data_IF_042065816668
#
_entry.id   IF_042065816668
#
_cell.length_a   1.000
_cell.length_b   1.000
_cell.length_c   1.000
_cell.angle_alpha   90.00
_cell.angle_beta   90.00
_cell.angle_gamma   90.00
#
_symmetry.space_group_name_H-M   'P 1'
#
loop_
_entity.id
_entity.type
_entity.pdbx_description
1 polymer ?
#
# COMPACT_ATOMS: atom_id res chain seq x y z
N UNK A 1 -17.08 -12.55 -30.80
CA UNK A 1 -16.96 -11.13 -30.79
C UNK A 1 -16.13 -10.86 -29.40
N UNK A 2 -14.33 -11.47 -29.44
CA UNK A 2 -14.16 -11.92 -28.01
C UNK A 2 -12.73 -11.81 -28.31
N UNK A 3 -12.51 -10.81 -29.28
CA UNK A 3 -10.50 -11.10 -29.05
C UNK A 3 -9.98 -9.77 -28.50
N UNK A 4 -10.56 -8.84 -27.81
CA UNK A 4 -10.10 -7.38 -27.22
C UNK A 4 -9.51 -7.88 -25.61
N UNK A 5 -10.47 -8.80 -24.64
CA UNK A 5 -10.06 -8.47 -23.53
C UNK A 5 -8.81 -9.85 -23.00
N UNK A 6 -8.96 -10.64 -23.84
CA UNK A 6 -7.95 -11.67 -23.54
C UNK A 6 -6.37 -11.32 -23.72
N UNK A 7 -5.98 -10.61 -24.91
CA UNK A 7 -4.83 -10.31 -24.68
C UNK A 7 -4.13 -9.24 -23.55
N UNK A 8 -5.46 -8.15 -23.08
CA UNK A 8 -4.78 -7.13 -22.02
C UNK A 8 -5.09 -8.02 -20.54
N UNK A 9 -5.84 -9.33 -20.50
CA UNK A 9 -5.37 -9.56 -19.46
C UNK A 9 -3.87 -10.90 -19.34
N UNK A 10 -3.69 -11.18 -20.55
CA UNK A 10 -2.12 -12.03 -20.63
C UNK A 10 -1.18 -10.86 -20.27
N UNK A 11 -0.99 -9.74 -20.42
CA UNK A 11 -0.12 -8.49 -20.67
C UNK A 11 -0.16 -8.73 -18.91
N UNK A 12 -1.20 -8.21 -18.58
CA UNK A 12 -1.45 -7.74 -16.39
C UNK A 12 -0.80 -8.96 -16.36
N UNK A 13 -1.22 -10.26 -16.73
CA UNK A 13 -0.51 -11.69 -16.08
C UNK A 13 0.99 -11.53 -16.27
N UNK A 14 1.50 -11.50 -17.22
CA UNK A 14 3.22 -10.94 -17.49
C UNK A 14 3.86 -10.19 -16.58
N UNK A 15 3.47 -9.06 -16.42
CA UNK A 15 3.54 -8.52 -15.42
C UNK A 15 3.61 -8.79 -14.06
N UNK A 16 2.72 -9.69 -13.55
CA UNK A 16 2.76 -10.18 -12.26
C UNK A 16 3.54 -11.86 -12.10
N UNK A 17 4.12 -11.74 -13.55
CA UNK A 17 5.00 -13.23 -13.55
C UNK A 17 4.13 -14.48 -13.30
N UNK A 18 2.87 -14.45 -13.35
CA UNK A 18 1.79 -15.74 -13.22
C UNK A 18 1.53 -16.01 -14.71
N UNK A 19 0.90 -17.35 -14.35
CA UNK A 19 0.60 -18.13 -15.79
C UNK A 19 -1.40 -18.19 -15.40
N UNK A 20 -1.64 -17.88 -16.66
CA UNK A 20 -3.20 -18.13 -17.06
C UNK A 20 -3.64 -19.41 -16.73
N UNK A 21 -4.65 -19.69 -15.75
CA UNK A 21 -5.50 -21.07 -15.25
C UNK A 21 -6.90 -20.91 -16.43
N UNK A 22 -7.48 -22.47 -16.88
CA UNK A 22 -8.39 -22.20 -16.94
C UNK A 22 -9.93 -22.03 -16.51
N UNK A 23 -9.33 -22.54 -14.71
CA UNK A 23 -10.40 -22.55 -14.20
C UNK A 23 -9.82 -22.34 -12.44
N UNK A 24 -10.41 -21.64 -11.40
CA UNK A 24 -9.79 -21.53 -10.39
C UNK A 24 -9.51 -22.60 -9.42
N UNK A 25 -8.92 -21.75 -8.45
CA UNK A 25 -8.22 -23.63 -7.59
C UNK A 25 -9.40 -24.56 -7.12
N UNK A 26 -9.12 -25.75 -6.89
CA UNK A 26 -10.65 -26.76 -6.50
C UNK A 26 -10.88 -26.58 -4.83
N UNK A 27 -10.17 -25.96 -4.17
CA UNK A 27 -10.36 -25.61 -2.64
C UNK A 27 -11.00 -24.54 -2.49
N UNK A 28 -11.09 -24.07 -3.33
CA UNK A 28 -11.69 -22.36 -3.42
C UNK A 28 -12.62 -22.45 -2.33
N UNK A 29 -13.66 -23.09 -2.37
CA UNK A 29 -15.12 -22.80 -1.68
C UNK A 29 -15.03 -24.15 -0.12
N UNK A 30 -14.01 -24.60 -0.08
CA UNK A 30 -13.83 -25.43 1.03
C UNK A 30 -12.47 -25.08 2.12
N UNK A 31 -11.93 -23.78 1.38
CA UNK A 31 -10.82 -23.29 2.06
C UNK A 31 -10.74 -21.60 2.52
N UNK A 32 -10.03 -21.02 2.78
CA UNK A 32 -9.35 -19.70 3.32
C UNK A 32 -8.87 -18.71 1.84
N UNK A 33 -9.52 -17.71 1.65
CA UNK A 33 -8.88 -16.74 1.07
C UNK A 33 -8.00 -15.33 1.81
N UNK A 34 -6.97 -14.96 1.08
CA UNK A 34 -6.64 -13.64 1.23
C UNK A 34 -7.36 -12.95 0.37
N UNK A 35 -7.99 -11.45 0.33
CA UNK A 35 -8.08 -10.68 -0.59
C UNK A 35 -7.20 -9.34 -0.79
N UNK A 36 -5.67 -10.08 -1.78
CA UNK A 36 -4.56 -8.19 -2.18
C UNK A 36 -5.80 -7.26 -2.89
N UNK A 37 -5.89 -6.15 -2.22
CA UNK A 37 -6.70 -4.93 -3.26
C UNK A 37 -5.68 -4.04 -3.70
N UNK A 38 -5.52 -3.28 -4.79
CA UNK A 38 -5.20 -2.62 -5.48
C UNK A 38 -5.68 -1.45 -6.47
N UNK A 39 -5.93 0.09 -5.62
CA UNK A 39 -6.68 0.84 -6.16
C UNK A 39 -5.51 2.32 -6.43
N UNK A 40 -5.93 2.96 -7.16
CA UNK A 40 -5.08 4.06 -7.48
C UNK A 40 -5.19 4.75 -6.04
N UNK A 41 -3.59 5.49 -5.66
CA UNK A 41 -3.60 6.26 -4.85
C UNK A 41 -4.55 7.69 -4.98
N UNK A 42 -4.94 8.05 -5.48
CA UNK A 42 -5.84 9.41 -5.83
C UNK A 42 -7.17 8.97 -5.58
N UNK A 43 -8.02 7.77 -5.45
CA UNK A 43 -9.12 7.27 -5.86
C UNK A 43 -9.73 7.58 -4.58
N UNK A 44 -11.32 8.46 -4.44
CA UNK A 44 -12.32 7.91 -3.55
C UNK A 44 -12.09 6.60 -2.73
N UNK A 45 -12.24 6.56 -1.84
CA UNK A 45 -12.52 5.41 -1.01
C UNK A 45 -14.06 4.86 -1.07
N UNK A 46 -14.52 5.62 -0.90
CA UNK A 46 -16.03 4.98 -1.31
C UNK A 46 -16.34 4.61 -2.55
N UNK A 47 -15.26 5.03 -3.80
CA UNK A 47 -16.12 4.66 -5.05
C UNK A 47 -15.47 3.15 -5.40
N UNK A 48 -13.95 2.75 -5.00
CA UNK A 48 -13.89 1.26 -4.96
C UNK A 48 -14.19 0.40 -3.78
N UNK A 49 -14.80 0.97 -2.60
CA UNK A 49 -15.73 0.15 -1.76
C UNK A 49 -16.82 -0.43 -1.78
N UNK A 50 -17.23 0.45 -2.85
CA UNK A 50 -18.94 -0.17 -3.56
C UNK A 50 -18.39 -1.49 -4.44
N UNK A 51 -17.46 -1.55 -5.15
CA UNK A 51 -16.85 -2.92 -5.84
C UNK A 51 -16.53 -3.99 -5.08
N UNK A 52 -16.16 -3.56 -3.56
CA UNK A 52 -15.32 -4.40 -2.46
C UNK A 52 -16.70 -4.79 -2.10
N UNK A 53 -17.83 -4.75 -1.54
CA UNK A 53 -19.07 -4.77 -0.92
C UNK A 53 -19.58 -5.81 -2.44
N UNK A 54 -19.80 -5.44 -3.36
CA UNK A 54 -20.03 -6.15 -4.28
C UNK A 54 -19.43 -7.39 -4.47
N UNK A 55 -18.33 -7.66 -4.46
CA UNK A 55 -17.13 -8.85 -4.77
C UNK A 55 -17.21 -9.41 -3.10
N UNK A 56 -17.35 -8.68 -1.77
CA UNK A 56 -18.18 -10.01 -0.93
C UNK A 56 -19.02 -10.51 -0.75
N UNK A 57 -19.89 -9.73 -1.27
CA UNK A 57 -21.40 -10.38 -1.56
C UNK A 57 -21.74 -11.66 -2.43
N UNK A 58 -20.80 -11.53 -3.57
CA UNK A 58 -20.66 -12.58 -4.42
C UNK A 58 -20.16 -13.73 -4.46
N UNK A 59 -19.17 -13.15 -2.95
CA UNK A 59 -18.13 -14.63 -2.48
C UNK A 59 -18.97 -15.12 -1.69
N UNK A 60 -19.85 -14.76 -0.49
CA UNK A 60 -20.53 -15.21 0.24
C UNK A 60 -21.51 -15.91 0.09
N UNK A 61 -22.59 -15.62 -1.94
CA UNK A 61 -23.42 -16.31 -1.92
C UNK A 61 -22.36 -17.38 -2.98
N UNK A 62 -21.95 -17.37 -3.38
CA UNK A 62 -20.67 -18.66 -4.11
C UNK A 62 -20.37 -19.60 -2.83
N UNK A 63 -20.02 -19.13 -1.69
CA UNK A 63 -19.43 -19.60 -0.95
C UNK A 63 -17.67 -19.68 -0.62
N UNK A 64 -17.42 -18.67 -1.26
CA UNK A 64 -15.78 -18.62 -0.99
C UNK A 64 -15.57 -17.61 0.29
N UNK A 65 -14.77 -17.90 0.58
CA UNK A 65 -14.37 -17.73 2.17
C UNK A 65 -12.97 -16.82 2.21
N UNK A 66 -13.57 -15.49 1.84
CA UNK A 66 -12.49 -14.36 1.67
C UNK A 66 -12.66 -14.38 3.39
N UNK A 67 -11.35 -14.30 4.32
CA UNK A 67 -11.25 -14.02 5.56
C UNK A 67 -10.31 -12.80 5.88
N UNK A 68 -9.34 -11.69 4.68
CA UNK A 68 -8.85 -10.71 4.82
C UNK A 68 -9.00 -10.06 3.80
N UNK A 69 -9.03 -8.79 3.79
CA UNK A 69 -8.67 -7.75 3.07
C UNK A 69 -7.42 -6.65 3.20
N UNK A 70 -6.95 -6.78 2.61
CA UNK A 70 -5.45 -5.65 2.25
C UNK A 70 -4.67 -5.19 1.35
N UNK A 71 -5.22 -3.67 1.52
CA UNK A 71 -4.66 -3.17 1.06
C UNK A 71 -3.37 -2.50 0.34
N UNK A 72 -3.15 -3.21 -1.00
CA UNK A 72 -1.64 -3.02 -1.41
C UNK A 72 -0.74 -2.10 -1.35
N UNK A 73 -1.39 -0.64 -1.41
CA UNK A 73 -0.75 0.45 -0.95
C UNK A 73 -0.33 0.30 0.77
N UNK A 74 -0.72 0.08 1.78
CA UNK A 74 -0.36 0.18 3.33
C UNK A 74 0.65 -1.00 3.19
N UNK A 75 0.78 -2.07 2.60
CA UNK A 75 2.15 -2.55 2.60
C UNK A 75 3.31 -2.14 2.51
N UNK A 76 3.62 -0.59 1.76
CA UNK A 76 4.04 0.64 1.38
C UNK A 76 4.18 1.42 2.16
N UNK A 77 3.37 1.34 3.53
CA UNK A 77 3.21 2.62 4.41
C UNK A 77 4.55 3.42 4.44
N UNK A 78 5.55 2.58 4.74
CA UNK A 78 7.08 3.02 4.78
C UNK A 78 7.89 3.28 4.12
N UNK A 79 8.75 4.39 3.72
CA UNK A 79 9.73 4.84 2.66
C UNK A 79 10.68 3.33 3.05
N UNK A 80 10.80 2.59 1.94
CA UNK A 80 12.02 1.61 1.26
C UNK A 80 11.79 0.15 2.53
N UNK A 81 10.41 -0.21 2.98
CA UNK A 81 9.81 -1.35 3.76
C UNK A 81 9.16 -1.68 3.19
N UNK A 82 8.61 -3.10 3.25
CA UNK A 82 7.67 -3.68 3.07
C UNK A 82 7.15 -4.65 4.40
N UNK A 83 5.98 -4.28 4.83
CA UNK A 83 5.38 -4.34 5.83
C UNK A 83 4.84 -5.64 5.91
N UNK A 84 5.21 -6.12 7.36
CA UNK A 84 4.60 -7.89 7.18
C UNK A 84 2.99 -7.75 7.49
N UNK A 85 2.42 -8.78 7.09
CA UNK A 85 1.00 -9.12 7.21
C UNK A 85 0.79 -9.38 8.88
N UNK A 86 -0.19 -9.23 9.65
CA UNK A 86 -0.71 -9.75 10.77
C UNK A 86 -0.18 -11.53 10.87
N UNK A 87 0.89 -11.84 11.95
CA UNK A 87 1.09 -13.40 12.48
C UNK A 87 -0.72 -14.13 12.45
N UNK A 88 -1.54 -13.19 13.34
CA UNK A 88 -2.97 -13.95 13.21
C UNK A 88 -3.49 -14.08 12.19
N UNK A 89 -3.04 -13.67 10.82
CA UNK A 89 -3.96 -14.15 9.90
C UNK A 89 -3.29 -15.58 8.97
N UNK A 90 -1.95 -15.73 9.25
CA UNK A 90 -0.58 -17.07 8.79
C UNK A 90 -1.49 -18.21 9.23
N UNK A 91 -1.98 -18.00 10.84
CA UNK A 91 -2.37 -18.73 11.53
C UNK A 91 -3.91 -19.63 11.70
N UNK A 92 -4.70 -18.76 9.86
CA UNK A 92 -6.32 -18.67 9.76
C UNK A 92 -5.89 -19.90 8.83
N UNK A 93 -5.00 -20.67 8.27
CA UNK A 93 -5.19 -21.52 7.33
C UNK A 93 -5.58 -21.40 6.09
N UNK A 94 -5.22 -20.47 5.44
CA UNK A 94 -5.08 -19.54 4.36
C UNK A 94 -4.29 -20.54 3.23
N UNK A 95 -5.50 -20.86 2.11
CA UNK A 95 -4.50 -21.33 0.89
C UNK A 95 -5.04 -20.85 -0.38
N UNK A 96 -5.62 -19.52 -0.49
CA UNK A 96 -5.83 -19.13 -1.76
C UNK A 96 -5.69 -17.30 -1.76
N UNK A 97 -5.19 -17.06 -2.58
CA UNK A 97 -4.89 -15.46 -2.81
C UNK A 97 -5.74 -15.24 -3.95
N UNK A 98 -6.87 -14.03 -3.57
CA UNK A 98 -7.62 -13.22 -4.74
C UNK A 98 -7.03 -12.06 -4.72
N UNK A 99 -6.64 -11.87 -5.91
CA UNK A 99 -5.94 -10.67 -6.46
C UNK A 99 -7.21 -9.72 -6.98
N UNK A 100 -7.27 -8.11 -6.74
CA UNK A 100 -8.71 -7.39 -6.88
C UNK A 100 -7.84 -6.05 -7.36
N UNK A 101 -7.88 -5.45 -8.51
CA UNK A 101 -7.58 -4.48 -8.48
C UNK A 101 -9.41 -3.38 -9.42
N UNK A 102 -9.09 -2.47 -8.82
CA UNK A 102 -10.11 -1.69 -9.21
C UNK A 102 -9.91 -0.10 -9.21
N UNK A 103 -10.00 0.01 -10.86
CA UNK A 103 -10.10 2.00 -11.12
C UNK A 103 -11.23 3.18 -10.41
N UNK A 104 -11.71 2.75 -9.48
CA UNK A 104 -13.31 3.49 -8.82
C UNK A 104 -14.65 2.99 -10.24
N UNK A 105 -14.93 4.35 -10.14
CA UNK A 105 -16.42 3.81 -10.51
C UNK A 105 -16.93 3.93 -12.11
N UNK A 106 -15.62 3.87 -12.96
CA UNK A 106 -15.47 3.84 -14.35
C UNK A 106 -14.05 3.23 -14.35
N UNK A 107 -13.41 2.49 -13.77
CA UNK A 107 -12.05 2.07 -14.49
C UNK A 107 -12.06 0.45 -14.62
N UNK A 108 -11.14 0.02 -15.21
CA UNK A 108 -11.45 -1.52 -15.02
C UNK A 108 -11.32 -2.42 -14.04
N UNK A 109 -11.83 -3.27 -14.35
CA UNK A 109 -11.80 -4.53 -12.64
C UNK A 109 -10.77 -5.28 -13.03
N UNK A 110 -10.38 -5.87 -12.59
CA UNK A 110 -9.37 -7.28 -12.59
C UNK A 110 -9.41 -7.94 -11.31
N UNK A 111 -9.49 -9.63 -11.69
CA UNK A 111 -10.18 -10.47 -10.77
C UNK A 111 -9.04 -11.45 -11.26
N UNK A 112 -8.21 -11.80 -9.77
CA UNK A 112 -7.61 -13.46 -10.17
C UNK A 112 -7.61 -14.24 -9.37
N UNK A 113 -7.93 -15.36 -9.28
CA UNK A 113 -7.58 -16.92 -7.85
C UNK A 113 -7.03 -17.45 -8.18
N UNK A 114 -5.97 -17.57 -7.55
CA UNK A 114 -5.20 -18.43 -7.07
C UNK A 114 -4.47 -18.93 -6.19
N UNK A 115 -3.22 -19.73 -5.82
CA UNK A 115 -2.65 -19.83 -4.36
C UNK A 115 -2.10 -19.22 -3.49
N UNK A 116 -1.88 -18.72 -2.48
CA UNK A 116 -1.76 -18.22 -1.74
C UNK A 116 0.00 -18.91 -1.23
N UNK A 117 1.32 -18.55 -1.43
CA UNK A 117 2.31 -19.12 -0.59
C UNK A 117 2.55 -19.36 0.60
N UNK A 118 2.04 -18.63 0.99
CA UNK A 118 2.40 -18.42 2.77
C UNK A 118 2.91 -17.32 3.11
N UNK A 119 3.68 -16.38 2.17
CA UNK A 119 5.38 -15.51 2.05
C UNK A 119 4.76 -14.09 2.00
N UNK A 120 5.30 -13.61 2.30
CA UNK A 120 5.19 -12.00 2.05
C UNK A 120 4.56 -11.28 1.00
N UNK A 121 5.69 -12.41 -0.33
CA UNK A 121 5.38 -12.21 -1.75
C UNK A 121 4.23 -12.67 -1.90
N UNK A 122 3.23 -13.04 -1.20
CA UNK A 122 2.08 -13.44 -1.55
C UNK A 122 1.78 -14.80 -2.35
N UNK A 123 2.26 -14.90 -3.50
CA UNK A 123 2.53 -15.81 -5.17
C UNK A 123 4.08 -15.96 -5.15
N UNK A 124 4.52 -17.33 -5.52
CA UNK A 124 5.45 -17.84 -6.35
C UNK A 124 5.17 -17.13 -7.64
N UNK A 125 6.65 -16.79 -8.44
CA UNK A 125 6.89 -16.61 -9.71
C UNK A 125 6.30 -17.98 -10.68
N UNK A 126 5.54 -17.60 -11.59
CA UNK A 126 4.60 -19.20 -12.79
C UNK A 126 3.88 -19.43 -11.96
N UNK A 127 3.16 -19.25 -10.85
CA UNK A 127 1.74 -19.59 -10.43
C UNK A 127 1.00 -19.56 -11.23
N UNK A 128 0.02 -20.21 -11.18
CA UNK A 128 -1.00 -20.61 -12.03
C UNK A 128 -2.00 -19.72 -11.45
N UNK A 129 -2.74 -18.50 -12.20
CA UNK A 129 -4.55 -17.87 -11.36
C UNK A 129 -5.13 -18.35 -12.33
N UNK A 130 -6.48 -18.45 -12.50
CA UNK A 130 -7.90 -17.94 -12.97
C UNK A 130 -7.88 -16.18 -13.27
N UNK A 131 -7.53 -15.45 -14.15
CA UNK A 131 -8.04 -14.22 -13.95
C UNK A 131 -8.64 -13.48 -15.26
N UNK A 132 -9.61 -12.88 -14.82
CA UNK A 132 -10.68 -11.86 -16.12
C UNK A 132 -9.87 -10.61 -15.65
N UNK A 133 -10.44 -9.85 -16.59
CA UNK A 133 -10.60 -8.10 -16.86
C UNK A 133 -11.77 -7.85 -17.52
N UNK A 134 -12.38 -7.39 -16.81
CA UNK A 134 -13.62 -6.50 -17.26
C UNK A 134 -13.85 -4.47 -17.26
N UNK A 135 -14.66 -4.32 -17.60
CA UNK A 135 -15.30 -3.15 -17.53
C UNK A 135 -15.86 -2.97 -15.58
N UNK A 136 -16.49 -4.11 -15.28
CA UNK A 136 -17.15 -4.44 -14.39
C UNK A 136 -17.08 -5.94 -13.67
N UNK A 137 -17.99 -5.57 -12.18
CA UNK A 137 -17.34 -7.49 -11.97
C UNK A 137 -18.63 -8.24 -12.61
N UNK A 138 -19.91 -7.99 -13.29
CA UNK A 138 -20.91 -8.63 -13.74
C UNK A 138 -20.71 -9.73 -14.59
N UNK A 139 -19.56 -9.31 -15.90
CA UNK A 139 -19.36 -10.05 -16.46
C UNK A 139 -18.12 -12.00 -16.08
N UNK A 140 -17.51 -11.52 -14.99
CA UNK A 140 -16.65 -11.90 -13.96
C UNK A 140 -17.13 -13.05 -13.09
N UNK A 141 -18.34 -12.29 -12.29
CA UNK A 141 -19.16 -13.15 -11.54
C UNK A 141 -19.82 -14.22 -12.42
N UNK A 142 -20.38 -13.98 -13.56
CA UNK A 142 -21.38 -14.61 -14.48
C UNK A 142 -20.80 -15.91 -14.43
N UNK A 143 -18.99 -15.73 -14.95
CA UNK A 143 -18.52 -17.13 -15.33
C UNK A 143 -18.15 -17.89 -14.33
N UNK A 144 -17.53 -17.00 -12.90
CA UNK A 144 -17.80 -17.66 -11.78
C UNK A 144 -18.65 -18.38 -11.73
N UNK A 145 -20.07 -18.02 -11.56
CA UNK A 145 -20.86 -18.61 -10.77
C UNK A 145 -21.77 -20.22 -11.80
N UNK A 146 -21.26 -19.72 -13.28
CA UNK A 146 -21.51 -20.59 -14.14
C UNK A 146 -21.09 -22.07 -13.78
N UNK A 147 -19.64 -21.96 -13.66
CA UNK A 147 -18.49 -22.73 -13.12
C UNK A 147 -18.80 -23.57 -11.92
N UNK A 148 -19.32 -22.87 -10.82
CA UNK A 148 -19.48 -23.40 -9.21
C UNK A 148 -20.71 -24.02 -9.38
N UNK A 149 -22.00 -23.37 -10.05
CA UNK A 149 -22.59 -24.06 -10.43
C UNK A 149 -22.66 -25.86 -11.43
N UNK A 150 -21.76 -25.93 -11.40
CA UNK A 150 -21.60 -27.04 -12.47
C UNK A 150 -21.58 -28.43 -11.41
N UNK A 151 -21.29 -28.08 -9.72
CA UNK A 151 -20.91 -29.17 -8.95
C UNK A 151 -19.68 -29.77 -8.86
N UNK A 152 -18.52 -29.54 -9.82
CA UNK A 152 -17.24 -29.84 -9.87
C UNK A 152 -15.82 -29.65 -8.55
N UNK A 153 -16.65 -28.75 -7.52
CA UNK A 153 -15.83 -28.10 -6.86
C UNK A 153 -16.80 -28.47 -5.42
N UNK A 154 -16.04 -29.11 -4.40
CA UNK A 154 -16.86 -29.18 -3.08
C UNK A 154 -17.13 -28.43 -2.53
N UNK A 155 -17.96 -27.72 -1.99
CA UNK A 155 -18.19 -26.57 -0.76
C UNK A 155 -18.45 -27.23 0.34
N UNK A 156 -17.15 -26.89 1.00
CA UNK A 156 -16.76 -26.93 2.75
C UNK A 156 -17.24 -25.75 3.39
N UNK A 157 -17.31 -24.70 2.78
CA UNK A 157 -17.19 -22.90 2.96
C UNK A 157 -19.02 -23.18 3.81
N UNK A 158 -19.64 -23.05 4.84
CA UNK A 158 -20.83 -23.17 5.81
C UNK A 158 -21.27 -21.81 6.17
N UNK A 159 -20.16 -21.29 6.65
CA UNK A 159 -20.31 -19.87 6.73
C UNK A 159 -19.15 -19.16 6.83
N UNK A 160 -19.88 -18.14 5.52
CA UNK A 160 -19.28 -16.82 4.61
C UNK A 160 -19.33 -15.22 5.76
N UNK A 161 -18.63 -14.88 5.65
CA UNK A 161 -18.82 -13.26 6.01
C UNK A 161 -19.51 -12.84 4.98
N UNK A 162 -20.38 -11.91 5.13
CA UNK A 162 -21.29 -10.79 4.21
C UNK A 162 -20.59 -9.54 4.47
N UNK A 163 -19.28 -9.50 5.01
CA UNK A 163 -18.76 -7.79 5.18
C UNK A 163 -17.33 -8.34 5.19
N UNK A 164 -16.94 -7.17 4.18
CA UNK A 164 -14.90 -7.29 4.32
C UNK A 164 -14.20 -7.17 5.10
N UNK A 165 -13.67 -7.73 5.92
CA UNK A 165 -12.48 -7.50 6.70
C UNK A 165 -11.32 -7.21 6.61
N UNK A 166 -11.30 -6.16 6.37
CA UNK A 166 -9.77 -5.38 6.46
C UNK A 166 -8.66 -5.31 7.70
N UNK A 167 -7.55 -5.36 7.00
CA UNK A 167 -6.17 -5.85 8.03
C UNK A 167 -5.25 -4.92 7.62
N UNK A 168 -4.46 -4.49 8.72
CA UNK A 168 -3.22 -3.50 7.97
C UNK A 168 -2.37 -3.87 9.44
N UNK A 169 -1.44 -4.04 8.42
CA UNK A 169 0.08 -4.23 9.08
C UNK A 169 0.29 -2.92 10.43
N UNK A 170 0.64 -3.19 11.85
CA UNK A 170 1.23 -2.27 12.60
C UNK A 170 2.58 -1.72 12.11
N UNK A 171 2.37 -0.27 12.36
CA UNK A 171 3.37 0.21 12.07
C UNK A 171 3.89 1.16 13.62
N UNK A 172 5.02 0.76 14.12
CA UNK A 172 5.47 1.52 14.81
C UNK A 172 6.41 2.83 14.92
N UNK A 173 5.53 3.69 14.64
CA UNK A 173 6.21 5.20 14.73
C UNK A 173 7.16 5.90 15.92
N UNK A 174 7.18 5.22 16.90
CA UNK A 174 7.65 5.96 18.03
C UNK A 174 6.96 6.52 18.70
N UNK A 175 7.41 7.35 20.15
CA UNK A 175 6.72 8.17 20.10
C UNK A 175 6.30 9.88 19.74
N UNK A 176 5.28 10.22 19.83
CA UNK A 176 5.00 11.17 18.99
C UNK A 176 5.06 12.36 19.86
N UNK A 177 5.94 13.28 19.62
CA UNK A 177 5.71 14.43 19.56
C UNK A 177 5.32 15.95 18.55
N UNK A 178 4.46 16.82 19.39
CA UNK A 178 3.55 17.44 18.00
C UNK A 178 4.35 18.75 18.00
N UNK A 179 5.64 18.81 17.22
CA UNK A 179 6.32 20.10 17.56
C UNK A 179 7.39 19.55 16.15
N UNK A 180 8.02 20.68 15.82
CA UNK A 180 9.48 20.78 15.23
C UNK A 180 10.57 20.47 16.42
N UNK A 181 12.23 20.32 16.13
CA UNK A 181 12.81 20.14 17.17
C UNK A 181 13.17 21.89 17.14
N UNK A 182 13.59 22.44 18.22
CA UNK A 182 13.57 23.87 17.89
C UNK A 182 15.06 24.19 17.41
N UNK A 183 16.05 23.41 17.63
CA UNK A 183 17.61 23.62 17.01
C UNK A 183 17.54 22.51 16.14
N UNK A 184 16.63 22.22 14.99
CA UNK A 184 17.00 21.42 14.07
C UNK A 184 17.87 22.21 12.78
N UNK A 185 18.15 23.24 12.82
CA UNK A 185 19.36 23.66 12.34
C UNK A 185 20.33 23.84 12.07
N UNK A 186 20.67 23.53 13.30
CA UNK A 186 22.32 23.03 14.29
C UNK A 186 22.64 21.59 14.12
N UNK A 187 22.09 20.71 13.45
CA UNK A 187 21.60 19.12 13.26
C UNK A 187 21.75 18.58 11.57
N UNK A 188 22.69 17.83 11.41
CA UNK A 188 22.19 17.26 9.91
C UNK A 188 20.89 16.02 10.45
N UNK A 189 20.45 16.23 9.55
CA UNK A 189 19.16 15.78 8.94
C UNK A 189 19.47 14.53 8.12
N UNK A 190 18.98 13.10 7.82
CA UNK A 190 19.81 12.02 7.09
C UNK A 190 17.89 11.77 6.03
N UNK A 191 18.13 11.92 5.02
CA UNK A 191 17.20 10.81 3.86
C UNK A 191 17.81 10.03 3.28
N UNK A 192 16.86 9.21 3.15
CA UNK A 192 17.06 7.61 2.22
C UNK A 192 16.73 8.21 0.87
N UNK A 193 17.49 7.57 0.25
CA UNK A 193 17.16 7.23 -1.56
C UNK A 193 15.41 6.06 -1.31
N UNK A 194 14.96 6.74 -2.22
CA UNK A 194 13.98 5.14 -2.64
C UNK A 194 14.60 4.05 -3.19
N UNK A 195 14.70 3.11 -2.56
CA UNK A 195 14.76 1.52 -2.70
C UNK A 195 13.66 1.05 -4.00
N UNK A 196 14.31 1.35 -5.26
CA UNK A 196 13.75 1.28 -6.38
C UNK A 196 13.39 -0.46 -6.64
N UNK A 197 14.90 -1.19 -5.75
CA UNK A 197 14.46 -2.33 -6.25
C UNK A 197 13.55 -3.06 -5.62
N UNK A 198 12.70 -2.32 -4.31
CA UNK A 198 11.72 -2.89 -3.83
C UNK A 198 10.59 -2.82 -4.10
N UNK A 199 10.89 -1.60 -5.02
CA UNK A 199 9.41 -1.21 -5.78
C UNK A 199 9.47 -1.80 -7.15
N UNK A 200 10.20 -2.67 -7.48
CA UNK A 200 10.34 -3.23 -9.07
C UNK A 200 10.50 -4.98 -8.27
N UNK A 201 9.95 -5.16 -7.28
CA UNK A 201 9.89 -6.19 -6.39
C UNK A 201 8.68 -7.33 -7.40
N UNK A 202 8.63 -8.35 -7.19
CA UNK A 202 7.71 -9.39 -7.73
C UNK A 202 6.31 -9.11 -6.65
N UNK A 203 5.64 -9.49 -6.83
CA UNK A 203 4.33 -9.34 -5.49
C UNK A 203 3.66 -8.47 -5.77
N UNK A 204 3.38 -8.20 -4.16
CA UNK A 204 2.80 -6.76 -3.97
C UNK A 204 3.00 -5.75 -4.84
N UNK A 205 4.20 -5.59 -4.68
CA UNK A 205 4.98 -3.95 -5.46
C UNK A 205 4.26 -3.85 -6.86
N UNK A 206 4.54 -5.21 -7.82
CA UNK A 206 4.16 -5.37 -9.27
C UNK A 206 2.56 -5.21 -9.26
N UNK A 207 1.95 -5.41 -8.29
CA UNK A 207 -0.05 -5.45 -8.05
C UNK A 207 -0.16 -4.24 -7.41
N UNK A 208 0.31 -3.13 -7.20
CA UNK A 208 0.20 -1.41 -7.17
C UNK A 208 -0.20 -1.08 -8.01
N UNK A 209 -1.63 -0.56 -8.30
CA UNK A 209 -2.28 -0.36 -9.29
C UNK A 209 -1.77 0.45 -10.27
N UNK A 210 -0.75 1.78 -9.98
CA UNK A 210 -0.21 2.55 -10.77
C UNK A 210 0.92 1.54 -11.50
N UNK A 211 1.75 0.74 -11.06
CA UNK A 211 2.35 0.25 -11.81
C UNK A 211 2.04 -0.59 -12.58
N UNK A 212 1.09 -2.05 -12.24
CA UNK A 212 -0.45 -3.07 -12.88
C UNK A 212 -0.60 -2.31 -14.22
N UNK A 213 -1.24 -1.20 -13.61
CA UNK A 213 -2.19 -0.77 -15.16
C UNK A 213 -0.75 0.63 -16.14
N UNK A 214 -0.25 1.07 -15.62
CA UNK A 214 0.21 2.15 -15.78
C UNK A 214 1.76 2.27 -15.74
N UNK A 215 2.76 1.22 -15.55
CA UNK A 215 4.18 1.67 -15.24
C UNK A 215 5.36 2.46 -15.27
N UNK A 216 4.46 3.11 -17.00
CA UNK A 216 5.30 4.34 -17.13
C UNK A 216 5.05 5.52 -16.28
N UNK A 217 3.98 5.55 -15.72
CA UNK A 217 3.33 6.66 -14.69
C UNK A 217 3.92 6.54 -13.22
N UNK A 218 4.00 4.75 -13.01
CA UNK A 218 4.59 4.82 -11.72
C UNK A 218 6.14 5.14 -11.79
N UNK A 219 6.96 4.77 -12.54
CA UNK A 219 8.10 4.99 -12.30
C UNK A 219 8.65 6.65 -12.55
N UNK A 220 7.67 7.04 -13.01
CA UNK A 220 7.54 8.28 -13.37
C UNK A 220 7.17 9.45 -11.78
N UNK A 221 6.57 9.21 -10.97
CA UNK A 221 5.97 9.37 -9.90
C UNK A 221 7.41 9.22 -8.84
N UNK A 222 7.41 7.87 -9.05
CA UNK A 222 8.90 7.65 -7.95
C UNK A 222 10.01 8.06 -8.62
N UNK A 223 10.34 8.53 -9.59
CA UNK A 223 11.47 9.55 -10.37
C UNK A 223 11.35 11.17 -10.18
N UNK A 224 10.34 11.28 -9.43
CA UNK A 224 9.53 12.54 -9.37
C UNK A 224 9.71 12.72 -7.39
N UNK A 225 9.30 11.78 -7.06
CA UNK A 225 9.52 11.74 -5.24
C UNK A 225 11.47 12.11 -5.25
N UNK A 226 12.10 10.72 -5.84
CA UNK A 226 13.38 11.00 -5.57
C UNK A 226 14.16 12.62 -5.94
N UNK A 227 12.97 12.95 -7.09
CA UNK A 227 14.16 14.43 -7.10
C UNK A 227 14.03 15.12 -6.44
N UNK A 228 12.90 15.47 -5.61
CA UNK A 228 12.48 15.96 -4.58
C UNK A 228 13.52 15.79 -3.12
N UNK A 229 13.63 14.70 -3.18
CA UNK A 229 14.64 14.22 -1.98
C UNK A 229 16.35 14.56 -2.61
N UNK A 230 16.64 14.90 -4.02
CA UNK A 230 17.61 15.27 -4.20
C UNK A 230 17.83 16.71 -4.12
N UNK A 231 16.85 17.66 -4.59
CA UNK A 231 16.64 18.65 -4.43
C UNK A 231 17.16 19.79 -2.68
N UNK A 232 16.43 18.43 -1.86
CA UNK A 232 17.02 18.94 -0.24
C UNK A 232 18.64 18.78 -0.20
N UNK A 233 18.93 17.38 -0.55
CA UNK A 233 20.16 17.29 -0.33
C UNK A 233 21.45 18.16 -1.14
N UNK A 234 20.89 18.72 -2.27
CA UNK A 234 21.64 19.96 -3.54
C UNK A 234 21.61 21.06 -2.81
N UNK A 235 20.75 21.65 -1.90
CA UNK A 235 20.34 22.85 -1.71
C UNK A 235 21.55 22.66 -0.37
N UNK A 236 22.61 23.82 -0.60
CA UNK A 236 23.49 23.94 0.50
C UNK A 236 23.33 24.58 1.99
N UNK A 237 21.90 25.64 1.77
CA UNK A 237 21.32 26.01 3.08
C UNK A 237 20.60 25.28 3.55
N UNK A 238 20.50 23.85 3.06
CA UNK A 238 19.74 23.07 4.20
C UNK A 238 20.90 22.03 4.17
N UNK A 239 20.20 21.06 5.76
CA UNK A 239 20.96 20.58 6.56
C UNK A 239 20.73 18.81 6.39
N UNK A 240 20.29 18.49 4.90
CA UNK A 240 19.62 17.01 4.94
C UNK A 240 20.74 16.82 4.07
N UNK A 241 21.25 15.11 4.29
CA UNK A 241 22.03 14.87 3.66
C UNK A 241 21.91 13.14 3.65
N UNK A 242 22.20 12.48 2.37
CA UNK A 242 21.82 11.00 2.22
C UNK A 242 22.23 9.97 3.47
N UNK A 243 21.63 9.40 3.90
CA UNK A 243 22.49 7.89 4.28
C UNK A 243 22.82 7.11 3.64
N UNK A 244 23.96 6.58 3.58
CA UNK A 244 24.36 5.03 3.19
C UNK A 244 23.40 4.00 3.68
N UNK A 245 22.90 3.08 2.78
CA UNK A 245 22.04 1.85 2.14
C UNK A 245 22.35 1.18 3.39
N UNK A 246 23.24 1.12 4.06
CA UNK A 246 23.99 -0.01 5.27
C UNK A 246 24.03 0.40 7.18
N UNK A 247 24.13 1.85 7.11
CA UNK A 247 24.24 3.19 7.91
C UNK A 247 23.53 2.79 9.09
N UNK A 248 23.86 2.12 10.58
CA UNK A 248 22.34 2.29 11.10
C UNK A 248 22.78 3.38 12.01
N UNK A 249 21.85 3.28 13.22
CA UNK A 249 21.41 4.56 13.85
C UNK A 249 22.79 5.31 14.72
N UNK A 250 23.34 4.18 14.88
CA UNK A 250 24.37 4.33 15.75
C UNK A 250 25.48 4.66 15.34
N UNK A 251 25.60 4.42 13.65
CA UNK A 251 27.05 5.40 12.67
C UNK A 251 26.25 6.37 12.46
N UNK A 252 24.95 6.62 12.06
CA UNK A 252 24.27 8.40 11.52
C UNK A 252 24.98 8.93 12.95
N UNK A 253 24.48 8.61 14.15
CA UNK A 253 24.98 9.65 15.16
C UNK A 253 26.71 9.53 15.25
N UNK A 254 27.38 8.94 15.16
CA UNK A 254 28.69 9.59 14.89
C UNK A 254 29.22 10.30 14.14
N UNK A 255 28.43 9.90 12.75
CA UNK A 255 28.34 11.13 11.48
C UNK A 255 28.17 12.75 11.71
N UNK A 256 27.50 12.78 12.79
CA UNK A 256 26.58 13.96 13.76
C UNK A 256 25.27 14.12 13.08
N UNK A 257 24.63 13.24 12.73
CA UNK A 257 23.40 13.40 12.16
C UNK A 257 21.99 12.74 13.62
N UNK A 258 21.20 13.93 13.79
CA UNK A 258 20.40 13.89 15.24
C UNK A 258 19.07 13.38 14.58
N UNK A 259 18.62 13.79 13.23
CA UNK A 259 17.34 13.19 12.89
C UNK A 259 17.43 12.54 11.45
N UNK A 260 16.23 12.13 11.23
CA UNK A 260 15.79 11.30 10.45
C UNK A 260 14.83 11.80 9.57
N UNK A 261 14.57 12.04 8.10
CA UNK A 261 13.68 12.29 7.59
C UNK A 261 12.73 11.46 7.00
N UNK A 262 11.59 10.91 7.33
CA UNK A 262 10.58 9.71 7.04
C UNK A 262 9.23 10.28 6.93
N UNK A 263 8.67 9.51 5.96
CA UNK A 263 7.07 9.79 5.73
C UNK A 263 6.46 8.58 6.28
N UNK A 264 5.00 8.08 6.41
CA UNK A 264 4.44 7.27 6.34
C UNK A 264 3.21 7.70 5.34
N UNK A 265 2.75 6.59 4.57
CA UNK A 265 1.33 6.89 3.49
C UNK A 265 0.24 6.04 4.09
N UNK A 266 -0.85 6.24 4.45
CA UNK A 266 -1.96 5.52 4.45
C UNK A 266 -3.91 6.08 4.82
N UNK A 267 -4.61 5.26 4.72
CA UNK A 267 -5.45 5.81 5.06
C UNK A 267 -5.46 6.86 5.84
N UNK A 268 -6.45 8.35 5.53
CA UNK A 268 -6.38 9.28 7.00
C UNK A 268 -6.69 9.00 7.89
N UNK A 269 -7.89 7.55 8.26
CA UNK A 269 -8.10 7.52 9.51
C UNK A 269 -7.07 6.46 10.07
N UNK A 270 -6.32 5.35 9.62
CA UNK A 270 -5.27 4.85 10.42
C UNK A 270 -4.51 5.93 10.74
N UNK A 271 -4.05 6.96 9.51
CA UNK A 271 -2.47 7.54 9.95
C UNK A 271 -3.09 8.15 11.20
N UNK A 272 -4.38 8.47 11.37
CA UNK A 272 -4.66 8.92 13.14
C UNK A 272 -4.52 8.13 14.09
N UNK A 273 -4.57 7.37 13.82
CA UNK A 273 -4.51 5.95 15.11
C UNK A 273 -3.20 6.08 15.34
N UNK A 274 -2.28 6.36 14.75
CA UNK A 274 -0.53 6.49 14.85
C UNK A 274 -0.81 7.50 15.53
N UNK A 275 -1.14 8.78 14.69
CA UNK A 275 -0.51 9.99 15.16
C UNK A 275 -1.58 10.71 15.55
N UNK A 276 -2.05 11.20 16.68
CA UNK A 276 -3.19 11.46 17.36
C UNK A 276 -3.13 13.32 17.76
N UNK A 277 -4.34 14.11 16.50
CA UNK A 277 -3.92 15.64 16.61
C UNK A 277 -5.60 15.63 16.72
N UNK A 278 -5.73 16.54 18.01
CA UNK A 278 -7.14 16.76 18.33
C UNK A 278 -8.06 18.04 17.97
N UNK A 279 -7.29 19.15 17.20
CA UNK A 279 -8.03 20.14 16.67
C UNK A 279 -8.22 20.01 14.99
N UNK A 280 -8.46 18.49 14.37
CA UNK A 280 -8.41 18.34 12.63
C UNK A 280 -9.97 18.36 12.41
N UNK A 281 -10.41 18.61 11.06
CA UNK A 281 -11.41 18.55 10.78
C UNK A 281 -11.46 16.89 10.43
N UNK A 282 -12.96 16.58 9.59
CA UNK A 282 -13.08 15.28 9.74
C UNK A 282 -11.96 14.41 9.07
N UNK A 283 -11.82 13.23 9.32
CA UNK A 283 -10.82 12.51 8.29
C UNK A 283 -11.36 11.83 6.85
N UNK A 284 -10.59 12.57 5.97
CA UNK A 284 -10.88 12.14 4.25
C UNK A 284 -10.51 10.44 4.29
N UNK A 285 -11.02 9.82 3.66
CA UNK A 285 -11.36 8.35 3.64
C UNK A 285 -10.69 8.01 2.39
N UNK A 286 -9.59 8.47 2.24
CA UNK A 286 -8.26 8.72 1.28
C UNK A 286 -6.84 7.94 1.91
N UNK A 287 -5.69 7.63 0.69
CA UNK A 287 -4.42 7.10 0.82
C UNK A 287 -3.51 8.90 1.42
N UNK A 288 -2.98 9.00 2.50
CA UNK A 288 -2.70 10.39 2.47
C UNK A 288 -1.02 10.02 3.11
N UNK A 289 -0.25 10.89 3.12
CA UNK A 289 1.23 11.11 3.14
C UNK A 289 0.93 12.14 3.91
N UNK A 290 2.49 11.63 5.31
CA UNK A 290 2.88 12.57 6.05
C UNK A 290 4.10 12.14 7.14
N UNK A 291 5.24 13.21 6.82
CA UNK A 291 6.43 13.14 7.18
C UNK A 291 6.66 13.74 8.34
N UNK A 292 8.18 13.18 9.27
CA UNK A 292 7.82 13.46 10.07
C UNK A 292 9.09 13.61 10.17
N UNK A 293 10.09 13.75 11.74
CA UNK A 293 11.80 13.59 11.51
C UNK A 293 11.51 12.24 12.91
N UNK A 294 12.30 11.27 12.84
CA UNK A 294 12.73 10.71 13.62
C UNK A 294 13.97 10.70 14.22
N UNK A 295 13.96 10.79 15.90
CA UNK A 295 14.79 11.31 16.29
C UNK A 295 15.51 10.02 16.91
N UNK A 296 16.88 10.03 15.90
CA UNK A 296 18.17 8.80 16.18
C UNK A 296 18.66 8.92 17.56
N UNK A 297 18.05 9.51 18.55
CA UNK A 297 19.16 9.29 19.88
C UNK A 297 17.88 8.53 20.92
N UNK A 298 16.72 8.66 20.30
CA UNK A 298 15.78 7.92 21.45
C UNK A 298 14.20 7.70 20.56
N UNK A 299 13.44 7.07 21.08
CA UNK A 299 12.54 6.54 20.50
C UNK A 299 11.42 7.64 19.88
N UNK A 300 12.05 9.04 20.05
CA UNK A 300 10.70 10.15 19.58
C UNK A 300 10.81 10.27 18.43
N UNK A 301 8.96 10.86 17.39
CA UNK A 301 8.77 11.29 16.23
C UNK A 301 8.36 12.74 16.33
N UNK A 302 8.97 13.47 15.19
CA UNK A 302 8.63 15.30 15.75
C UNK A 302 7.52 15.11 14.05
N UNK A 303 5.97 14.83 14.80
CA UNK A 303 5.22 15.17 13.60
C UNK A 303 5.17 16.83 13.06
N UNK A 304 5.53 17.79 14.06
CA UNK A 304 4.76 19.25 13.47
C UNK A 304 4.07 20.13 14.71
N UNK A 305 3.94 20.98 14.11
CA UNK A 305 2.76 21.50 15.60
C UNK A 305 1.47 21.37 14.53
N UNK A 306 1.53 21.42 13.45
CA UNK A 306 -0.09 21.30 12.57
C UNK A 306 -0.28 20.31 11.88
N UNK A 307 -1.45 19.52 11.72
CA UNK A 307 -1.71 18.62 10.90
C UNK A 307 -1.50 19.29 9.47
N UNK A 308 -0.46 18.34 8.76
CA UNK A 308 0.31 18.93 7.33
C UNK A 308 -0.08 17.37 6.50
N UNK A 309 -0.46 16.53 6.35
CA UNK A 309 -0.98 15.50 5.86
C UNK A 309 -1.44 15.96 4.26
N UNK A 310 -0.62 15.02 3.24
CA UNK A 310 -1.82 15.66 1.94
C UNK A 310 -1.99 14.47 0.87
N UNK A 311 -2.93 14.20 0.06
CA UNK A 311 -3.46 13.28 -0.67
C UNK A 311 -1.42 13.34 -1.87
N UNK A 312 -1.64 14.22 -1.97
CA UNK A 312 0.00 14.38 -3.27
C UNK A 312 1.42 14.69 -1.89
N UNK A 313 2.42 13.31 -2.45
CA UNK A 313 2.85 13.28 -1.79
C UNK A 313 4.32 14.60 -2.05
N UNK A 314 4.34 15.37 -2.66
CA UNK A 314 4.97 16.51 -3.03
C UNK A 314 4.81 17.59 -2.10
N UNK A 315 3.28 17.81 -1.75
CA UNK A 315 2.90 18.63 -0.60
C UNK A 315 2.87 18.66 0.55
N UNK A 316 2.46 17.26 0.57
CA UNK A 316 3.06 16.70 2.26
C UNK A 316 4.46 17.03 2.60
N UNK A 317 5.29 16.55 1.72
CA UNK A 317 6.54 17.30 1.96
C UNK A 317 6.88 18.82 2.26
N UNK A 318 6.24 19.47 1.50
CA UNK A 318 6.71 20.80 1.17
C UNK A 318 5.95 21.59 2.87
N UNK A 319 4.79 20.74 2.97
CA UNK A 319 3.57 21.39 4.18
C UNK A 319 4.63 21.09 5.32
N UNK A 320 5.64 20.32 4.90
CA UNK A 320 6.41 19.66 6.56
C UNK A 320 7.53 21.01 6.94
N UNK A 321 7.96 20.92 5.70
CA UNK A 321 8.95 21.38 5.22
C UNK A 321 9.06 22.87 5.82
N UNK A 322 7.42 23.76 5.38
CA UNK A 322 7.36 24.96 5.79
C UNK A 322 7.06 24.74 7.53
N UNK A 323 6.87 23.87 8.16
CA UNK A 323 7.14 23.61 9.12
C UNK A 323 8.35 24.23 9.95
N UNK A 324 8.80 23.21 9.70
CA UNK A 324 10.47 23.31 9.76
C UNK A 324 10.97 24.93 9.53
N UNK A 325 10.99 25.42 8.70
CA UNK A 325 11.77 26.65 8.43
C UNK A 325 10.68 28.07 9.35
N UNK A 326 9.29 27.46 9.55
CA UNK A 326 9.26 28.42 10.55
C UNK A 326 9.26 28.44 11.88
N UNK A 327 9.90 27.50 12.21
CA UNK A 327 10.82 27.28 13.61
C UNK A 327 12.14 27.98 13.40
N UNK A 328 12.97 27.44 12.55
CA UNK A 328 14.08 27.87 12.39
C UNK A 328 13.93 29.50 11.95
N UNK A 329 13.05 29.76 11.55
CA UNK A 329 12.93 31.73 11.53
C UNK A 329 12.57 31.81 13.06
N UNK A 330 11.77 31.34 13.36
CA UNK A 330 11.22 31.87 15.29
C UNK A 330 12.91 31.77 15.83
N UNK A 331 13.32 30.87 15.71
CA UNK A 331 14.78 30.68 17.09
C UNK A 331 15.85 31.67 16.33
N UNK A 332 15.94 32.44 14.78
CA UNK A 332 16.69 33.12 14.67
C UNK A 332 16.46 34.01 14.95
N UNK A 333 15.31 34.65 15.50
CA UNK A 333 15.17 36.57 15.73
C UNK A 333 15.59 36.60 17.52
#
# INVERSE_FOLDING_TARGET
MTVFGQNSTDLLLSKLEISQALYPPKDILSTKSIVLISVPEDADRNEWMESVDELQQFFAEEGIDAVAYIETEVLFSQPNDRLTIPEFLRKRGINNLILFAAGGKKGPVFLAIGPYNGEENFFDKGATFWAREGANLDGIKDELSAYFKTGAIYRGNLLVNENAEFFYPEVDLGVVAKSVPPKIADFKVAIERIDKALLADQGPAAFRYANFYNQVRYDSEITGRERWLNSLHSDTTNNFYYKEEKQTNQQLRKDGFQYELRYVSAPENLLYDWISFPDRKKPRKALVHKFYLSDLRNNNIYVGKNWDAALDWEAALQNFLGQIQQVIQENAN
#
